data_IF_173199409288
#
_entry.id   IF_173199409288
#
_cell.length_a   1.000
_cell.length_b   1.000
_cell.length_c   1.000
_cell.angle_alpha   90.00
_cell.angle_beta   90.00
_cell.angle_gamma   90.00
#
_symmetry.space_group_name_H-M   'P 1'
#
loop_
_entity.id
_entity.type
_entity.pdbx_description
1 polymer ?
#
# COMPACT_ATOMS: atom_id res chain seq x y z
N UNK A 1 11.36 -31.91 17.91
CA UNK A 1 12.75 -32.13 17.10
C UNK A 1 12.51 -31.51 15.63
N UNK A 2 12.97 -30.28 15.35
CA UNK A 2 12.87 -30.04 13.99
C UNK A 2 13.95 -30.79 13.56
N UNK A 3 13.57 -31.72 12.32
CA UNK A 3 14.24 -32.58 11.47
C UNK A 3 14.31 -31.52 9.99
N UNK A 4 15.06 -31.86 9.24
CA UNK A 4 15.32 -31.21 7.76
C UNK A 4 15.61 -32.56 6.85
N UNK A 5 15.30 -32.73 5.86
CA UNK A 5 16.04 -33.73 4.82
C UNK A 5 17.15 -32.89 4.35
N UNK A 6 18.07 -34.51 4.35
CA UNK A 6 19.46 -33.91 3.49
C UNK A 6 18.84 -34.09 2.08
N UNK A 7 19.56 -33.16 1.41
CA UNK A 7 19.45 -32.79 0.12
C UNK A 7 20.59 -34.29 -1.00
N UNK A 8 21.00 -34.55 -0.50
CA UNK A 8 21.67 -35.92 -0.96
C UNK A 8 21.45 -37.75 -1.36
N UNK A 9 20.98 -37.07 0.46
CA UNK A 9 20.58 -38.83 0.91
C UNK A 9 19.54 -38.71 1.38
N UNK A 10 18.43 -38.09 1.24
CA UNK A 10 17.28 -37.75 1.35
C UNK A 10 16.98 -38.42 2.53
N UNK A 11 17.79 -38.61 4.08
CA UNK A 11 17.53 -38.85 5.36
C UNK A 11 16.85 -37.85 5.81
N UNK A 12 16.32 -38.35 6.96
CA UNK A 12 16.07 -37.07 7.98
C UNK A 12 17.19 -36.63 9.21
N UNK A 13 17.48 -35.97 8.76
CA UNK A 13 18.93 -34.67 9.91
C UNK A 13 17.93 -33.72 10.87
N UNK A 14 19.03 -33.51 11.90
CA UNK A 14 18.68 -32.17 12.51
C UNK A 14 18.47 -31.17 11.66
N UNK A 15 17.74 -29.81 12.28
CA UNK A 15 17.81 -28.82 11.57
C UNK A 15 18.67 -28.20 11.50
N UNK A 16 19.71 -27.88 13.06
CA UNK A 16 20.98 -28.02 13.24
C UNK A 16 22.40 -28.58 13.05
N UNK A 17 22.17 -29.12 12.41
CA UNK A 17 23.53 -30.22 11.44
C UNK A 17 24.01 -29.43 10.23
N UNK A 18 25.22 -29.07 10.46
CA UNK A 18 25.79 -28.36 9.53
C UNK A 18 26.49 -29.56 8.08
N UNK A 19 26.80 -30.78 9.08
CA UNK A 19 27.30 -31.63 7.97
C UNK A 19 26.22 -33.08 8.23
N UNK A 20 25.69 -33.39 7.16
CA UNK A 20 24.61 -35.02 7.23
C UNK A 20 25.48 -36.18 8.11
N UNK A 21 25.32 -36.70 9.10
CA UNK A 21 26.03 -37.66 9.54
C UNK A 21 26.45 -38.95 8.84
N UNK A 22 25.27 -38.90 7.47
CA UNK A 22 24.84 -40.60 6.86
C UNK A 22 25.55 -40.34 5.70
N UNK A 23 25.61 -39.26 5.12
CA UNK A 23 26.45 -39.38 4.20
C UNK A 23 27.61 -38.33 3.72
N UNK A 24 27.88 -37.27 4.93
CA UNK A 24 28.94 -36.80 5.28
C UNK A 24 28.49 -35.18 4.10
N UNK A 25 27.56 -35.18 3.47
CA UNK A 25 27.45 -33.83 2.62
C UNK A 25 27.32 -32.38 3.73
N UNK A 26 27.83 -31.49 3.46
CA UNK A 26 27.55 -30.17 4.34
C UNK A 26 26.60 -29.29 3.85
N UNK A 27 25.20 -29.45 5.24
CA UNK A 27 24.09 -28.71 5.34
C UNK A 27 23.91 -27.30 5.92
N UNK A 28 23.17 -26.53 5.05
CA UNK A 28 23.58 -25.16 5.48
C UNK A 28 22.05 -24.89 6.54
N UNK A 29 22.31 -25.10 8.04
CA UNK A 29 21.19 -24.95 8.82
C UNK A 29 21.10 -23.87 9.22
N UNK A 30 21.26 -22.84 8.12
CA UNK A 30 20.97 -20.78 8.43
C UNK A 30 19.80 -20.58 7.99
N UNK A 31 19.33 -21.47 7.24
CA UNK A 31 17.79 -21.43 6.30
C UNK A 31 16.59 -21.00 6.81
N UNK A 32 16.54 -21.69 8.37
CA UNK A 32 15.85 -21.88 9.30
C UNK A 32 15.88 -20.09 10.08
N UNK A 33 16.67 -19.58 10.23
CA UNK A 33 17.10 -18.25 11.17
C UNK A 33 17.01 -17.30 10.01
N UNK A 34 17.11 -17.29 9.05
CA UNK A 34 17.02 -15.97 8.01
C UNK A 34 15.86 -15.96 7.55
N UNK A 35 14.56 -16.68 7.39
CA UNK A 35 13.64 -17.19 7.23
C UNK A 35 12.64 -16.12 8.25
N UNK A 36 12.76 -16.56 9.78
CA UNK A 36 12.35 -15.76 10.71
C UNK A 36 12.67 -14.23 10.78
N UNK A 37 13.91 -14.07 10.88
CA UNK A 37 14.53 -12.39 10.63
C UNK A 37 13.84 -11.82 9.59
N UNK A 38 13.83 -12.14 7.76
CA UNK A 38 13.03 -11.83 6.94
C UNK A 38 11.95 -11.30 7.33
N UNK A 39 10.84 -12.46 7.77
CA UNK A 39 9.57 -11.95 8.25
C UNK A 39 9.84 -10.77 9.30
N UNK A 40 9.86 -10.52 10.43
CA UNK A 40 10.35 -9.47 11.29
C UNK A 40 10.68 -8.22 10.50
N UNK A 41 11.28 -8.28 9.35
CA UNK A 41 11.84 -6.86 9.22
C UNK A 41 10.67 -6.74 7.71
N UNK A 42 10.49 -7.26 7.08
CA UNK A 42 8.96 -7.58 6.11
C UNK A 42 7.72 -7.38 7.04
N UNK A 43 7.61 -7.84 8.36
CA UNK A 43 6.48 -7.41 8.54
C UNK A 43 6.43 -5.74 9.13
N UNK A 44 7.66 -5.01 9.94
CA UNK A 44 8.10 -4.06 10.23
C UNK A 44 7.67 -2.71 9.52
N UNK A 45 8.42 -3.49 8.03
CA UNK A 45 7.82 -1.92 6.98
C UNK A 45 6.60 -2.54 6.28
N UNK A 46 5.86 -3.58 6.21
CA UNK A 46 4.56 -2.86 5.72
C UNK A 46 3.56 -2.73 6.86
N UNK A 47 3.85 -2.41 7.87
CA UNK A 47 3.12 -1.77 9.26
C UNK A 47 3.38 -0.26 8.82
N UNK A 48 4.49 0.41 8.57
CA UNK A 48 5.24 1.48 8.33
C UNK A 48 4.34 1.99 7.41
N UNK A 49 4.55 0.84 6.16
CA UNK A 49 3.72 1.69 4.82
C UNK A 49 2.19 1.85 4.95
N UNK A 50 1.62 0.54 5.58
CA UNK A 50 0.17 0.54 5.93
C UNK A 50 -0.42 1.95 6.61
N UNK A 51 0.70 2.39 8.13
CA UNK A 51 -0.04 3.80 8.52
C UNK A 51 0.01 4.63 7.52
N UNK A 52 1.48 4.72 6.36
CA UNK A 52 0.80 5.82 5.77
C UNK A 52 0.15 5.79 4.72
N UNK A 53 -0.30 5.05 3.99
CA UNK A 53 -1.32 4.74 2.96
C UNK A 53 -2.77 4.62 3.91
N UNK A 54 -2.94 4.70 4.79
CA UNK A 54 -4.23 5.02 5.93
C UNK A 54 -4.39 6.53 6.07
N UNK A 55 -3.25 7.34 6.42
CA UNK A 55 -3.33 8.93 5.82
C UNK A 55 -3.77 9.30 4.85
N UNK A 56 -2.94 8.79 3.59
CA UNK A 56 -3.27 8.92 2.28
C UNK A 56 -4.56 9.15 1.67
N UNK A 57 -5.38 7.60 2.15
CA UNK A 57 -6.24 7.61 1.77
C UNK A 57 -7.79 8.38 2.39
N UNK A 58 -7.80 8.72 3.24
CA UNK A 58 -8.63 10.36 4.17
C UNK A 58 -8.04 11.42 3.76
N UNK A 59 -6.88 11.41 3.25
CA UNK A 59 -6.74 13.03 2.55
C UNK A 59 -7.22 13.20 1.18
N UNK A 60 -7.25 12.04 0.38
CA UNK A 60 -7.10 12.27 -0.89
C UNK A 60 -8.63 12.48 -1.10
N UNK A 61 -9.46 11.12 -0.04
CA UNK A 61 -11.31 11.66 -0.44
C UNK A 61 -11.68 12.96 0.52
N UNK A 62 -11.04 13.61 1.25
CA UNK A 62 -11.14 15.19 1.70
C UNK A 62 -10.89 16.33 0.38
N UNK A 63 -9.98 16.17 -0.66
CA UNK A 63 -9.41 16.88 -1.32
C UNK A 63 -10.36 16.48 -2.61
N UNK A 64 -10.57 15.48 -3.11
CA UNK A 64 -11.90 14.70 -4.29
C UNK A 64 -13.25 15.54 -3.67
N UNK A 65 -13.39 15.59 -2.78
CA UNK A 65 -14.66 16.16 -2.28
C UNK A 65 -14.81 17.87 -2.40
N UNK A 66 -13.48 18.34 -1.87
CA UNK A 66 -13.41 19.59 -2.12
C UNK A 66 -13.34 19.87 -3.55
N UNK A 67 -13.04 19.44 -4.37
CA UNK A 67 -12.58 19.75 -5.55
C UNK A 67 -14.16 19.34 -6.35
N UNK A 68 -14.72 18.71 -6.54
CA UNK A 68 -16.43 18.23 -6.74
C UNK A 68 -17.20 19.18 -6.07
N UNK A 69 -16.94 20.13 -5.20
CA UNK A 69 -17.71 20.93 -4.49
C UNK A 69 -17.41 22.02 -5.56
N UNK A 70 -16.43 22.94 -5.70
CA UNK A 70 -15.52 24.10 -6.49
C UNK A 70 -16.04 23.72 -8.13
N UNK A 71 -16.22 22.42 -8.62
CA UNK A 71 -16.56 22.42 -9.82
C UNK A 71 -18.20 22.21 -10.10
N UNK A 72 -19.12 21.97 -8.80
CA UNK A 72 -20.41 22.18 -9.11
C UNK A 72 -20.81 23.78 -8.79
N UNK A 73 -19.72 24.86 -7.75
CA UNK A 73 -20.09 25.87 -7.68
C UNK A 73 -19.82 26.99 -9.11
N UNK A 74 -18.60 26.29 -9.40
CA UNK A 74 -17.92 26.75 -10.86
C UNK A 74 -18.97 26.69 -11.92
N UNK A 75 -19.79 25.34 -12.03
CA UNK A 75 -20.55 24.91 -13.09
C UNK A 75 -21.95 26.38 -12.48
N UNK A 76 -22.69 26.27 -11.30
CA UNK A 76 -23.48 27.32 -10.90
C UNK A 76 -23.00 28.36 -11.35
N UNK A 77 -21.66 29.12 -11.47
CA UNK A 77 -21.78 30.44 -11.72
C UNK A 77 -21.48 30.80 -12.91
N UNK A 78 -20.89 29.46 -13.92
CA UNK A 78 -20.89 29.94 -15.34
C UNK A 78 -22.57 29.39 -15.95
N UNK A 79 -23.50 28.85 -15.21
CA UNK A 79 -24.47 28.76 -15.83
C UNK A 79 -25.24 29.93 -15.38
N UNK A 80 -25.34 30.74 -14.29
CA UNK A 80 -25.78 31.93 -13.69
C UNK A 80 -25.38 33.07 -14.45
N UNK A 81 -24.08 33.22 -15.35
CA UNK A 81 -23.72 34.25 -15.87
C UNK A 81 -23.83 34.22 -17.48
N UNK A 82 -24.23 32.94 -18.27
CA UNK A 82 -24.77 32.77 -19.18
C UNK A 82 -26.30 32.68 -19.40
N UNK A 83 -27.18 32.86 -18.17
CA UNK A 83 -28.81 32.60 -18.35
C UNK A 83 -29.07 34.50 -17.02
N UNK A 84 -28.37 34.75 -16.58
CA UNK A 84 -28.40 36.10 -15.94
C UNK A 84 -28.17 37.74 -16.05
N UNK A 85 -27.26 37.63 -16.99
CA UNK A 85 -26.49 39.05 -17.60
C UNK A 85 -27.08 39.43 -18.62
N UNK A 86 -27.62 38.99 -19.56
CA UNK A 86 -28.65 39.54 -20.58
C UNK A 86 -29.52 40.64 -20.19
N UNK A 87 -30.41 40.02 -19.29
CA UNK A 87 -31.70 40.35 -18.59
C UNK A 87 -31.78 41.42 -17.34
N UNK A 88 -30.01 41.23 -16.67
CA UNK A 88 -29.94 42.77 -15.70
C UNK A 88 -29.57 44.10 -16.49
N UNK A 89 -28.60 43.95 -17.46
CA UNK A 89 -28.09 44.92 -18.45
C UNK A 89 -29.37 45.62 -19.46
N UNK A 90 -30.30 44.56 -19.78
CA UNK A 90 -31.54 45.61 -20.20
C UNK A 90 -32.35 46.12 -19.49
N UNK A 91 -32.47 46.09 -18.16
CA UNK A 91 -33.26 46.68 -17.35
C UNK A 91 -32.35 48.35 -16.75
N UNK A 92 -31.04 48.22 -17.24
CA UNK A 92 -30.50 49.52 -16.94
C UNK A 92 -30.26 50.52 -17.43
N UNK A 93 -30.49 49.69 -18.57
CA UNK A 93 -30.91 50.91 -20.17
C UNK A 93 -32.23 51.60 -20.69
N UNK A 94 -33.49 50.79 -19.95
CA UNK A 94 -34.69 51.41 -20.23
C UNK A 94 -35.54 51.97 -19.20
N UNK A 95 -34.07 52.73 -17.93
CA UNK A 95 -34.97 52.86 -16.83
C UNK A 95 -34.23 54.76 -16.50
#
# INVERSE_FOLDING_TARGET
>A
MALQSCYECNKEISSKAIICPQCGAPQNPVSGLVDKAKKVIVSSLLDKAKELFRFLRKYFVVIFTFILIYMIFYFLYSFYSKTIAPEILKKMHDG
#
